data_IF_191540704048
#
_entry.id   IF_191540704048
#
_cell.length_a   1.000
_cell.length_b   1.000
_cell.length_c   1.000
_cell.angle_alpha   90.00
_cell.angle_beta   90.00
_cell.angle_gamma   90.00
#
_symmetry.space_group_name_H-M   'P 1'
#
loop_
_entity.id
_entity.type
_entity.pdbx_description
1 polymer ?
#
# COMPACT_ATOMS: atom_id res chain seq x y z
N UNK A 1 -12.50 11.47 -10.28
CA UNK A 1 -13.40 10.29 -11.03
C UNK A 1 -14.40 9.54 -9.64
N UNK A 2 -15.67 9.70 -10.58
CA UNK A 2 -16.79 9.23 -9.86
C UNK A 2 -17.05 7.55 -10.58
N UNK A 3 -17.42 6.86 -9.56
CA UNK A 3 -17.73 5.36 -10.01
C UNK A 3 -17.75 4.29 -8.69
N UNK A 4 -17.89 3.30 -8.84
CA UNK A 4 -18.25 1.98 -8.38
C UNK A 4 -16.69 1.54 -6.53
N UNK A 5 -15.58 1.81 -7.91
CA UNK A 5 -14.26 1.40 -7.36
C UNK A 5 -13.55 2.55 -6.95
N UNK A 6 -14.16 3.79 -7.28
CA UNK A 6 -13.74 4.83 -6.34
C UNK A 6 -14.83 5.23 -4.83
N UNK A 7 -15.70 5.12 -5.05
CA UNK A 7 -16.61 4.75 -3.57
C UNK A 7 -15.77 3.80 -2.28
N UNK A 8 -15.26 2.63 -2.96
CA UNK A 8 -14.72 1.54 -2.15
C UNK A 8 -13.51 2.39 -1.90
N UNK A 9 -12.80 2.88 -2.64
CA UNK A 9 -11.53 3.70 -1.70
C UNK A 9 -11.47 4.46 -0.89
N UNK A 10 -12.59 5.37 -1.30
CA UNK A 10 -13.13 6.65 -0.24
C UNK A 10 -14.00 5.87 0.97
N UNK A 11 -14.40 5.14 0.90
CA UNK A 11 -14.90 4.39 2.05
C UNK A 11 -13.64 3.58 3.31
N UNK A 12 -12.65 2.60 2.24
CA UNK A 12 -11.61 2.48 2.73
C UNK A 12 -10.28 3.38 3.60
N UNK A 13 -10.65 4.65 3.02
CA UNK A 13 -9.81 5.86 3.47
C UNK A 13 -9.93 6.01 4.94
N UNK A 14 -11.08 5.99 5.13
CA UNK A 14 -11.81 5.93 6.63
C UNK A 14 -11.87 5.19 7.49
N UNK A 15 -11.26 3.76 7.18
CA UNK A 15 -11.45 2.67 8.28
C UNK A 15 -10.09 2.75 9.11
N UNK A 16 -10.65 1.60 9.93
CA UNK A 16 -9.48 1.21 10.83
C UNK A 16 -8.97 -0.36 11.10
N UNK A 17 -7.83 -0.51 10.82
CA UNK A 17 -6.66 0.17 11.27
C UNK A 17 -5.86 0.65 10.43
N UNK A 18 -6.01 1.33 9.46
CA UNK A 18 -5.50 1.94 7.90
C UNK A 18 -5.55 3.40 8.60
N UNK A 19 -5.95 4.09 9.06
CA UNK A 19 -6.17 5.70 9.58
C UNK A 19 -5.48 5.55 10.82
N UNK A 20 -4.98 4.59 11.57
CA UNK A 20 -4.26 4.57 12.62
C UNK A 20 -2.66 4.80 12.15
N UNK A 21 -3.07 3.43 11.51
CA UNK A 21 -1.19 2.61 10.95
C UNK A 21 -0.53 3.64 9.80
N UNK A 22 -1.23 4.96 9.45
CA UNK A 22 -1.24 5.83 7.72
C UNK A 22 -1.75 6.84 8.52
N UNK A 23 -0.44 8.26 9.68
CA UNK A 23 -1.43 9.27 10.45
C UNK A 23 -0.66 10.11 8.60
N UNK A 24 -1.83 11.50 8.87
CA UNK A 24 -1.49 12.33 7.79
C UNK A 24 -2.11 13.63 8.54
N UNK A 25 -1.04 14.39 7.98
CA UNK A 25 -1.36 15.86 8.32
C UNK A 25 -2.89 16.93 8.20
N UNK A 26 -3.53 17.84 8.72
CA UNK A 26 -4.72 18.05 8.86
C UNK A 26 -4.55 18.43 7.22
N UNK A 27 -3.79 18.87 6.47
CA UNK A 27 -3.54 19.34 4.83
C UNK A 27 -3.52 18.41 4.10
N UNK A 28 -3.09 17.29 4.36
CA UNK A 28 -3.29 15.88 4.11
C UNK A 28 -4.57 15.43 3.74
N UNK A 29 -5.17 15.40 5.11
CA UNK A 29 -7.11 15.03 5.05
C UNK A 29 -7.44 15.93 4.05
N UNK A 30 -7.17 17.07 4.34
CA UNK A 30 -7.97 18.27 3.42
C UNK A 30 -7.33 17.80 1.51
N UNK A 31 -6.56 17.32 1.38
CA UNK A 31 -5.85 17.34 0.08
C UNK A 31 -6.10 15.66 -0.37
N UNK A 32 -6.96 14.75 0.73
CA UNK A 32 -7.43 13.17 -0.01
C UNK A 32 -6.24 12.19 0.14
N UNK A 33 -4.96 12.46 0.72
CA UNK A 33 -3.80 11.89 0.95
C UNK A 33 -4.66 9.99 1.06
N UNK A 34 -5.23 9.89 2.15
CA UNK A 34 -5.51 8.58 2.36
C UNK A 34 -6.27 7.78 1.58
N UNK A 35 -7.27 8.77 0.36
CA UNK A 35 -7.42 7.79 -0.33
C UNK A 35 -6.94 7.71 -1.56
N UNK A 36 -5.54 8.65 -2.10
CA UNK A 36 -4.35 8.54 -3.13
C UNK A 36 -3.28 7.36 -2.27
N UNK A 37 -3.17 7.24 -1.01
CA UNK A 37 -2.91 5.64 -0.15
C UNK A 37 -3.34 4.45 -0.99
N UNK A 38 -4.68 4.69 -0.55
CA UNK A 38 -5.37 3.41 -0.84
C UNK A 38 -5.58 2.86 -2.36
N UNK A 39 -5.63 4.13 -2.74
CA UNK A 39 -5.61 3.88 -4.80
C UNK A 39 -4.04 3.36 -4.61
N UNK A 40 -3.19 3.85 -4.45
CA UNK A 40 -1.37 3.24 -4.87
C UNK A 40 -1.37 1.74 -4.14
N UNK A 41 -2.40 1.56 -3.14
CA UNK A 41 -1.92 0.02 -2.77
C UNK A 41 -2.60 -0.77 -3.82
N UNK A 42 -3.83 -0.61 -4.24
CA UNK A 42 -4.65 -0.99 -5.00
C UNK A 42 -3.71 -1.37 -6.94
N UNK A 43 -3.32 0.10 -7.52
CA UNK A 43 -3.21 0.07 -8.51
C UNK A 43 -1.32 -0.85 -8.23
N UNK A 44 -0.68 -0.33 -7.21
CA UNK A 44 0.74 -0.84 -7.33
C UNK A 44 0.96 -2.23 -7.23
N UNK A 45 -0.22 -3.24 -6.41
CA UNK A 45 -0.43 -4.31 -5.98
C UNK A 45 -1.06 -4.85 -7.14
N UNK A 46 -1.87 -4.46 -8.19
CA UNK A 46 -2.54 -5.10 -9.57
C UNK A 46 -1.60 -5.30 -10.51
N UNK A 47 -0.14 -4.72 -10.47
CA UNK A 47 0.76 -4.72 -11.19
C UNK A 47 1.30 -3.23 -11.71
N UNK A 48 2.44 -3.29 -12.36
CA UNK A 48 2.72 -2.33 -12.88
C UNK A 48 3.17 -2.76 -14.38
N UNK A 49 2.04 -2.97 -15.08
CA UNK A 49 1.91 -2.80 -16.55
C UNK A 49 1.28 -1.44 -17.05
N UNK A 50 2.01 -1.34 -17.69
CA UNK A 50 1.90 0.04 -18.78
C UNK A 50 2.30 1.51 -17.25
N UNK A 51 3.36 1.10 -16.41
CA UNK A 51 3.24 2.17 -15.20
C UNK A 51 4.74 2.73 -16.70
N UNK A 52 4.93 4.00 -16.43
CA UNK A 52 5.51 5.08 -17.32
C UNK A 52 6.68 6.23 -16.09
N UNK A 53 6.48 6.18 -15.12
CA UNK A 53 7.75 7.08 -14.53
C UNK A 53 6.44 8.12 -13.72
N UNK A 54 5.02 8.10 -14.31
CA UNK A 54 4.03 9.47 -14.13
C UNK A 54 2.54 8.66 -13.11
N UNK A 55 3.01 8.44 -11.86
CA UNK A 55 1.99 7.86 -10.73
C UNK A 55 0.64 8.63 -10.65
N UNK A 56 0.40 9.98 -11.52
CA UNK A 56 -1.01 10.42 -11.17
C UNK A 56 -1.19 10.06 -12.47
N UNK A 57 -0.94 9.54 -13.64
CA UNK A 57 -1.91 9.26 -15.00
C UNK A 57 -2.03 7.57 -14.87
N UNK A 58 -1.14 7.19 -14.40
CA UNK A 58 -0.71 5.69 -13.85
C UNK A 58 -1.70 5.23 -12.78
N UNK A 59 -2.52 6.13 -11.90
CA UNK A 59 -3.41 5.81 -11.07
C UNK A 59 -4.92 6.04 -11.82
N UNK A 60 -4.72 7.24 -12.51
CA UNK A 60 -6.06 7.81 -12.89
C UNK A 60 -6.52 6.81 -13.78
N UNK A 61 -5.64 6.23 -14.53
CA UNK A 61 -6.17 5.18 -15.54
C UNK A 61 -6.33 3.91 -15.06
N UNK A 62 -5.75 3.50 -13.69
CA UNK A 62 -6.53 2.29 -13.23
C UNK A 62 -7.92 2.20 -12.59
N UNK A 63 -7.90 3.29 -12.04
CA UNK A 63 -9.38 4.08 -10.91
C UNK A 63 -10.12 3.92 -12.34
N UNK A 64 -10.22 4.51 -13.32
CA UNK A 64 -11.20 4.56 -14.38
C UNK A 64 -11.34 2.87 -14.72
N UNK A 65 -10.47 2.70 -15.27
CA UNK A 65 -10.42 1.32 -16.07
C UNK A 65 -11.10 -0.07 -14.47
N UNK A 66 -10.62 0.54 -13.31
CA UNK A 66 -11.40 -0.15 -12.02
C UNK A 66 -13.13 0.13 -11.98
N UNK A 67 -13.39 1.38 -12.27
CA UNK A 67 -14.63 1.78 -11.76
C UNK A 67 -15.31 0.85 -12.87
N UNK A 68 -15.13 0.68 -14.55
CA UNK A 68 -15.75 0.04 -15.66
C UNK A 68 -15.95 -1.45 -14.83
N UNK A 69 -14.79 -1.78 -14.58
CA UNK A 69 -14.76 -3.47 -14.87
C UNK A 69 -15.74 -3.99 -13.43
N UNK A 70 -15.90 -3.20 -12.32
CA UNK A 70 -16.97 -3.04 -11.17
C UNK A 70 -18.14 -3.21 -10.83
N UNK A 71 -18.16 -1.72 -12.56
CA UNK A 71 -19.87 -1.48 -13.07
C UNK A 71 -20.60 -2.68 -13.38
N UNK A 72 -19.44 -3.69 -13.94
CA UNK A 72 -20.00 -5.09 -14.95
C UNK A 72 -19.73 -5.94 -14.04
N UNK A 73 -18.82 -6.16 -12.95
CA UNK A 73 -18.59 -7.23 -12.06
C UNK A 73 -18.55 -6.92 -10.33
N UNK A 74 -19.77 -6.90 -9.83
CA UNK A 74 -19.92 -6.04 -8.63
C UNK A 74 -19.66 -6.66 -7.71
N UNK A 75 -19.02 -8.41 -7.77
CA UNK A 75 -18.78 -9.27 -6.73
C UNK A 75 -17.14 -8.55 -6.42
N UNK A 76 -16.33 -7.61 -7.39
CA UNK A 76 -14.96 -7.05 -7.49
C UNK A 76 -15.08 -6.49 -6.03
N UNK A 77 -16.12 -5.77 -5.69
CA UNK A 77 -15.92 -4.30 -4.78
C UNK A 77 -15.71 -5.63 -3.49
N UNK A 78 -16.34 -6.28 -2.89
CA UNK A 78 -16.19 -6.82 -1.83
C UNK A 78 -15.07 -7.88 -1.80
N UNK A 79 -14.37 -8.66 -2.93
CA UNK A 79 -12.91 -9.14 -2.98
C UNK A 79 -12.02 -8.15 -2.90
N UNK A 80 -11.70 -6.55 -2.96
CA UNK A 80 -10.87 -5.88 -2.93
C UNK A 80 -10.90 -5.37 -1.93
N UNK A 81 -12.23 -5.07 -0.99
CA UNK A 81 -12.50 -4.64 0.43
C UNK A 81 -11.51 -5.95 1.52
N UNK A 82 -11.86 -7.23 1.09
CA UNK A 82 -11.00 -8.15 1.78
C UNK A 82 -9.43 -7.79 1.50
N UNK A 83 -9.09 -8.15 0.63
CA UNK A 83 -7.34 -7.51 0.39
C UNK A 83 -6.96 -6.70 0.98
N UNK A 84 -7.53 -5.19 1.35
CA UNK A 84 -7.18 -4.55 1.94
C UNK A 84 -6.95 -4.67 3.05
N UNK A 85 -8.34 -4.97 4.13
CA UNK A 85 -8.33 -4.88 5.17
C UNK A 85 -7.59 -6.58 5.52
N UNK A 86 -7.45 -7.43 4.91
CA UNK A 86 -6.12 -8.32 6.02
C UNK A 86 -4.79 -7.70 5.24
N UNK A 87 -4.48 -6.82 4.42
CA UNK A 87 -3.39 -6.76 4.17
C UNK A 87 -3.09 -5.09 5.35
N UNK A 88 -4.12 -4.57 6.14
CA UNK A 88 -3.98 -3.62 7.24
C UNK A 88 -3.49 -4.79 8.17
N UNK A 89 -5.09 -5.49 8.64
CA UNK A 89 -5.12 -6.16 9.82
C UNK A 89 -3.22 -6.61 9.99
N UNK A 90 -2.66 -7.16 8.56
CA UNK A 90 -1.24 -8.21 8.65
C UNK A 90 -0.41 -7.09 9.12
N UNK A 91 -0.22 -5.74 8.03
CA UNK A 91 0.54 -4.77 8.52
C UNK A 91 0.83 -4.30 10.52
N UNK A 92 -0.49 -4.55 11.17
CA UNK A 92 -0.80 -3.88 12.69
C UNK A 92 -0.06 -4.92 13.01
N UNK A 93 -0.33 -6.38 12.82
CA UNK A 93 0.86 -7.44 13.43
C UNK A 93 2.17 -7.32 13.57
N UNK A 94 2.49 -7.26 11.88
CA UNK A 94 3.98 -7.51 11.78
C UNK A 94 4.74 -5.78 11.79
N UNK A 95 4.31 -5.00 11.51
CA UNK A 95 5.54 -3.80 11.35
C UNK A 95 4.82 -3.15 12.70
N UNK A 96 5.90 -2.77 13.70
CA UNK A 96 5.31 -1.90 14.70
C UNK A 96 4.91 -0.67 14.98
N UNK A 97 5.66 -0.06 13.97
CA UNK A 97 4.86 1.53 13.66
C UNK A 97 3.85 1.48 12.68
N UNK A 98 3.55 0.66 12.05
CA UNK A 98 3.01 0.64 10.67
C UNK A 98 4.02 1.23 9.63
N UNK A 99 3.40 2.48 8.83
CA UNK A 99 3.63 3.21 7.88
C UNK A 99 5.04 3.98 8.43
N UNK A 100 4.24 5.14 9.61
CA UNK A 100 5.26 5.53 10.53
C UNK A 100 6.89 5.00 10.29
N UNK A 101 7.89 6.10 10.58
CA UNK A 101 8.93 5.65 10.66
C UNK A 101 9.56 5.90 12.22
N UNK A 102 8.75 5.78 13.39
CA UNK A 102 8.70 5.99 14.58
C UNK A 102 7.24 5.38 15.10
N UNK A 103 7.40 4.69 16.71
CA UNK A 103 6.28 5.08 17.11
C UNK A 103 5.45 6.65 17.46
N UNK A 104 6.35 7.46 17.53
CA UNK A 104 5.51 8.85 17.61
C UNK A 104 5.60 9.81 16.71
N UNK A 105 5.51 9.23 15.05
CA UNK A 105 5.40 9.53 14.04
C UNK A 105 4.20 9.98 13.61
N UNK A 106 4.26 11.35 13.08
CA UNK A 106 2.76 11.62 12.56
C UNK A 106 2.44 11.98 10.73
N UNK A 107 3.12 11.33 10.24
CA UNK A 107 3.44 11.44 8.72
C UNK A 107 3.76 10.19 8.34
N UNK A 108 2.74 9.65 7.18
CA UNK A 108 2.91 8.31 6.57
C UNK A 108 3.89 9.07 5.10
N UNK A 109 5.31 8.70 5.21
CA UNK A 109 6.03 8.96 3.85
C UNK A 109 5.92 7.71 3.06
N UNK A 110 5.45 8.32 1.93
CA UNK A 110 4.48 7.87 0.28
C UNK A 110 5.80 6.50 -0.12
N UNK A 111 6.58 6.62 -0.09
CA UNK A 111 7.72 5.53 -0.82
C UNK A 111 7.67 4.42 0.25
N UNK A 112 7.42 4.73 1.99
CA UNK A 112 7.15 3.74 3.20
C UNK A 112 6.23 3.02 2.65
N UNK A 113 5.21 3.67 2.96
CA UNK A 113 3.85 3.31 2.45
C UNK A 113 3.93 1.94 1.63
N UNK A 114 4.54 2.66 0.16
CA UNK A 114 4.04 1.66 -0.99
C UNK A 114 5.40 0.58 -0.71
N UNK A 115 6.52 0.32 0.02
CA UNK A 115 7.04 -0.54 0.39
C UNK A 115 6.56 -1.81 0.92
N UNK A 116 5.73 -0.79 2.54
CA UNK A 116 5.22 -2.09 3.33
C UNK A 116 3.64 -2.31 2.98
N UNK A 117 3.00 -1.39 2.36
CA UNK A 117 1.30 -1.94 2.21
C UNK A 117 1.98 -2.86 0.79
N UNK A 118 2.06 -2.60 -0.77
CA UNK A 118 2.62 -3.53 -1.64
C UNK A 118 3.38 -4.44 -1.15
N UNK A 119 4.39 -4.24 -0.79
CA UNK A 119 5.15 -5.53 -0.49
C UNK A 119 4.55 -6.46 -0.04
N UNK A 120 3.91 -6.45 1.11
CA UNK A 120 2.95 -7.08 2.30
C UNK A 120 2.21 -8.19 1.45
N UNK A 121 1.20 -6.96 0.67
CA UNK A 121 -0.10 -7.73 -0.69
C UNK A 121 0.69 -9.27 -1.32
N UNK A 122 1.94 -8.92 -1.88
CA UNK A 122 2.52 -9.27 -2.89
C UNK A 122 3.24 -10.55 -2.26
N UNK A 123 3.30 -10.45 -1.07
CA UNK A 123 4.25 -11.40 -0.61
C UNK A 123 2.77 -12.44 0.23
N UNK A 124 1.60 -11.97 0.85
CA UNK A 124 0.69 -12.42 0.68
C UNK A 124 0.44 -13.34 -0.63
N UNK A 125 -0.08 -12.83 -1.51
CA UNK A 125 -0.75 -13.39 -2.57
C UNK A 125 0.30 -14.42 -3.23
N UNK A 126 1.94 -14.59 -2.92
CA UNK A 126 2.69 -15.71 -3.14
C UNK A 126 2.47 -17.11 -2.06
N UNK A 127 2.04 -16.52 -0.76
CA UNK A 127 2.41 -17.08 0.51
C UNK A 127 1.30 -17.01 1.50
N UNK A 128 -0.29 -17.56 1.08
CA UNK A 128 -1.38 -16.53 1.60
C UNK A 128 -1.26 -17.16 3.76
N UNK A 129 -0.23 -18.32 3.54
CA UNK A 129 0.43 -18.65 5.24
C UNK A 129 0.24 -17.54 5.81
N UNK A 130 1.23 -16.87 5.60
CA UNK A 130 1.65 -15.42 6.19
C UNK A 130 0.79 -14.51 7.56
N UNK A 131 -0.68 -14.40 6.57
CA UNK A 131 -1.59 -14.42 7.39
C UNK A 131 -1.79 -14.83 8.47
N UNK A 132 -1.42 -16.14 8.81
CA UNK A 132 -1.42 -17.10 10.31
C UNK A 132 -0.12 -17.05 10.86
N UNK A 133 1.03 -16.84 10.60
CA UNK A 133 1.77 -16.51 11.29
C UNK A 133 1.82 -15.27 12.33
N UNK A 134 2.23 -15.57 13.43
CA UNK A 134 2.85 -14.79 14.38
C UNK A 134 4.09 -14.12 14.39
N UNK A 135 3.85 -13.22 13.26
CA UNK A 135 5.15 -12.40 12.83
C UNK A 135 5.61 -11.46 14.14
N UNK A 136 5.74 -11.61 15.01
CA UNK A 136 6.70 -10.61 15.61
C UNK A 136 7.87 -10.11 15.92
N UNK A 137 8.06 -9.42 15.40
CA UNK A 137 8.79 -8.69 14.91
C UNK A 137 9.94 -8.80 13.61
N UNK A 138 8.89 -8.37 12.31
CA UNK A 138 10.03 -8.49 11.08
C UNK A 138 10.88 -7.05 11.13
N UNK A 139 11.03 -6.31 12.42
CA UNK A 139 11.24 -5.54 12.76
C UNK A 139 13.48 -4.53 12.33
N UNK A 140 13.83 -6.27 12.23
CA UNK A 140 15.32 -6.07 12.07
C UNK A 140 15.59 -5.29 11.07
N UNK A 141 15.34 -5.60 9.85
CA UNK A 141 15.59 -4.21 8.43
C UNK A 141 14.93 -3.35 8.46
N UNK A 142 13.46 -2.53 9.24
CA UNK A 142 13.42 -1.74 9.13
C UNK A 142 13.62 -0.52 9.07
N UNK A 143 15.28 -0.69 10.61
CA UNK A 143 15.88 0.49 10.84
C UNK A 143 17.10 0.39 9.97
N UNK A 144 17.47 -0.10 8.98
CA UNK A 144 18.36 -0.72 8.49
C UNK A 144 18.85 0.29 7.44
N UNK A 145 19.74 0.26 7.13
CA UNK A 145 20.69 1.41 6.20
C UNK A 145 19.53 1.10 4.46
N UNK A 146 19.56 -0.39 4.05
CA UNK A 146 18.97 -0.66 3.31
C UNK A 146 17.60 -0.66 2.59
N UNK A 147 16.80 -0.53 3.92
CA UNK A 147 15.61 0.05 3.71
C UNK A 147 15.69 1.08 3.66
N UNK A 148 15.77 2.27 4.58
CA UNK A 148 16.01 3.63 4.37
C UNK A 148 16.67 4.33 3.17
N UNK A 149 17.14 2.88 2.02
CA UNK A 149 17.41 3.70 0.73
C UNK A 149 16.31 2.97 0.05
N UNK A 150 16.05 2.11 -0.37
CA UNK A 150 14.79 1.60 -0.96
C UNK A 150 13.77 2.72 -0.90
N UNK A 151 13.91 3.67 0.40
CA UNK A 151 12.00 3.98 0.56
C UNK A 151 12.67 5.59 0.22
N UNK A 152 13.73 6.12 0.45
CA UNK A 152 14.73 7.37 0.04
C UNK A 152 13.68 7.96 -1.17
N UNK A 153 13.49 9.49 -1.72
CA UNK A 153 12.55 10.07 -2.16
C UNK A 153 13.35 10.24 -3.93
N UNK A 154 14.94 10.47 -3.74
CA UNK A 154 15.51 10.06 -4.52
C UNK A 154 14.87 9.09 -6.17
N UNK A 155 14.50 9.71 -7.65
CA UNK A 155 13.86 9.30 -8.53
C UNK A 155 12.82 8.04 -7.45
N UNK A 156 11.99 8.73 -6.69
CA UNK A 156 11.15 7.62 -6.12
C UNK A 156 10.03 7.16 -7.04
N UNK A 157 9.73 7.96 -8.74
CA UNK A 157 8.68 7.90 -8.96
C UNK A 157 8.79 6.66 -10.39
N UNK A 158 10.66 6.54 -10.41
CA UNK A 158 10.94 5.62 -11.44
C UNK A 158 10.60 4.06 -11.33
N UNK A 159 10.05 3.61 -12.11
CA UNK A 159 9.65 1.66 -11.96
C UNK A 159 10.30 1.16 -11.06
N UNK A 160 11.78 1.51 -11.68
CA UNK A 160 12.91 0.92 -11.13
C UNK A 160 12.56 0.89 -9.76
N UNK A 161 12.83 1.94 -9.16
CA UNK A 161 12.74 2.44 -7.62
C UNK A 161 11.44 1.49 -6.83
N UNK A 162 10.22 1.84 -7.55
CA UNK A 162 8.86 1.49 -7.34
C UNK A 162 8.98 -0.22 -6.85
N UNK A 163 9.76 -0.71 -7.84
CA UNK A 163 9.85 -2.45 -8.17
C UNK A 163 11.09 -2.65 -6.70
N UNK A 164 12.28 -1.78 -6.89
CA UNK A 164 12.74 -2.47 -5.86
C UNK A 164 11.85 -2.40 -4.50
N UNK A 165 11.41 -1.18 -4.20
CA UNK A 165 11.11 -1.12 -2.51
C UNK A 165 10.48 -1.99 -1.92
N UNK A 166 9.67 -2.07 -3.41
CA UNK A 166 8.08 -3.60 -3.25
C UNK A 166 8.31 -4.65 -2.84
N UNK A 167 9.36 -4.85 -4.18
CA UNK A 167 10.03 -6.23 -3.78
C UNK A 167 11.25 -6.35 -2.63
N UNK A 168 11.68 -5.70 -2.36
CA UNK A 168 12.80 -5.37 -0.62
C UNK A 168 11.79 -6.03 0.20
N UNK A 169 10.85 -5.42 0.47
CA UNK A 169 9.69 -5.64 1.54
C UNK A 169 8.88 -7.12 1.28
N UNK A 170 8.64 -7.58 0.08
CA UNK A 170 7.91 -9.14 -0.41
C UNK A 170 9.21 -10.04 -0.01
N UNK A 171 10.77 -9.79 -0.19
CA UNK A 171 11.64 -10.37 -0.47
C UNK A 171 11.94 -11.02 1.18
N UNK A 172 11.76 -9.73 2.37
CA UNK A 172 12.29 -9.93 3.64
C UNK A 172 11.19 -11.04 3.97
N UNK A 173 9.60 -10.20 3.69
CA UNK A 173 8.75 -11.23 4.28
C UNK A 173 8.77 -13.06 4.29
N UNK A 174 8.97 -13.39 2.33
CA UNK A 174 9.13 -14.36 2.39
C UNK A 174 10.45 -15.24 3.10
N UNK A 175 10.91 -14.41 3.31
CA UNK A 175 12.68 -14.90 3.78
C UNK A 175 13.37 -15.71 2.24
N UNK A 176 13.38 -14.90 1.61
CA UNK A 176 14.37 -14.80 0.30
C UNK A 176 15.15 -13.74 0.03
#
# INVERSE_FOLDING_TARGET
LIGPFMDLIIELALTKPFTELAPVSKKGLDEREHEELVTRFFAYSDGLEGYRDRPSEFIFNYVKGMNEKVATQPELTEQYRIRFTETMVFVENAFPYGFRRSQKGKATPRARFEAIAVGSRLAIDQNPALLQQNLHNVAGWLDGDDFARVTGSDGANAIARLRERTGFVRDRLLGV
#
